data_IF_586573057885
#
_entry.id   IF_586573057885
#
_cell.length_a   1.000
_cell.length_b   1.000
_cell.length_c   1.000
_cell.angle_alpha   90.00
_cell.angle_beta   90.00
_cell.angle_gamma   90.00
#
_symmetry.space_group_name_H-M   'P 1'
#
loop_
_entity.id
_entity.type
_entity.pdbx_description
1 polymer ?
#
# COMPACT_ATOMS: atom_id res chain seq x y z
N UNK A 1 -22.88 -52.82 -63.46
CA UNK A 1 -22.42 -52.42 -61.92
C UNK A 1 -23.44 -52.51 -60.51
N UNK A 2 -22.47 -53.32 -60.16
CA UNK A 2 -23.11 -53.45 -58.43
C UNK A 2 -22.25 -53.47 -57.42
N UNK A 3 -21.98 -51.81 -56.90
CA UNK A 3 -21.17 -51.85 -55.82
C UNK A 3 -21.87 -52.49 -54.51
N UNK A 4 -21.01 -53.75 -53.95
CA UNK A 4 -21.64 -53.36 -52.44
C UNK A 4 -20.46 -52.75 -51.59
N UNK A 5 -20.82 -51.98 -50.99
CA UNK A 5 -20.10 -51.65 -49.28
C UNK A 5 -20.52 -52.72 -48.30
N UNK A 6 -19.62 -52.79 -48.54
CA UNK A 6 -19.61 -53.90 -46.94
C UNK A 6 -19.77 -53.13 -45.42
N UNK A 7 -20.72 -52.22 -45.08
CA UNK A 7 -21.03 -51.48 -44.10
C UNK A 7 -20.45 -52.32 -42.73
N UNK A 8 -19.02 -52.71 -42.20
CA UNK A 8 -18.51 -53.07 -40.87
C UNK A 8 -18.33 -51.99 -40.26
N UNK A 9 -19.35 -50.99 -39.98
CA UNK A 9 -19.26 -50.07 -38.79
C UNK A 9 -18.65 -50.67 -37.21
N UNK A 10 -17.25 -50.53 -37.24
CA UNK A 10 -16.84 -51.00 -35.92
C UNK A 10 -17.00 -49.72 -35.50
N UNK A 11 -18.14 -49.62 -34.70
CA UNK A 11 -18.24 -48.68 -33.26
C UNK A 11 -17.69 -49.55 -32.47
N UNK A 12 -16.37 -48.43 -32.79
CA UNK A 12 -14.99 -48.49 -31.15
C UNK A 12 -16.01 -48.17 -30.48
N UNK A 13 -16.49 -49.17 -29.28
CA UNK A 13 -17.02 -48.26 -28.01
C UNK A 13 -16.32 -47.50 -28.00
N UNK A 14 -16.80 -46.10 -27.32
CA UNK A 14 -16.15 -44.99 -26.62
C UNK A 14 -14.99 -45.77 -25.29
N UNK A 15 -13.87 -46.51 -25.23
CA UNK A 15 -13.54 -46.84 -24.23
C UNK A 15 -14.03 -46.23 -23.30
N UNK A 16 -14.51 -46.63 -22.24
CA UNK A 16 -14.81 -45.35 -20.88
C UNK A 16 -13.53 -44.96 -20.53
N UNK A 17 -13.65 -44.10 -20.44
CA UNK A 17 -12.89 -43.07 -19.86
C UNK A 17 -11.97 -43.80 -19.10
N UNK A 18 -10.44 -44.59 -19.09
CA UNK A 18 -9.92 -44.96 -18.34
C UNK A 18 -9.94 -44.32 -17.17
N UNK A 19 -10.41 -45.01 -16.14
CA UNK A 19 -11.15 -44.29 -14.60
C UNK A 19 -8.86 -44.58 -13.83
N UNK A 20 -9.10 -42.56 -13.89
CA UNK A 20 -8.09 -42.72 -13.71
C UNK A 20 -8.03 -42.92 -11.80
N UNK A 21 -7.09 -43.99 -11.58
CA UNK A 21 -6.53 -44.68 -9.83
C UNK A 21 -6.07 -43.72 -9.34
N UNK A 22 -6.00 -42.28 -9.57
CA UNK A 22 -5.08 -41.46 -9.36
C UNK A 22 -5.72 -40.72 -7.90
N UNK A 23 -5.37 -41.18 -6.95
CA UNK A 23 -5.70 -41.16 -5.40
C UNK A 23 -6.05 -39.41 -5.40
N UNK A 24 -6.67 -39.12 -4.91
CA UNK A 24 -7.37 -37.24 -4.57
C UNK A 24 -6.51 -37.30 -3.60
N UNK A 25 -5.42 -36.19 -3.12
CA UNK A 25 -4.96 -35.82 -2.01
C UNK A 25 -6.02 -34.82 -1.45
N UNK A 26 -6.88 -35.67 -0.72
CA UNK A 26 -7.92 -34.72 0.30
C UNK A 26 -7.38 -34.77 1.17
N UNK A 27 -6.91 -33.36 2.32
CA UNK A 27 -6.56 -33.78 3.38
C UNK A 27 -7.28 -33.94 4.76
N UNK A 28 -7.16 -35.01 5.79
CA UNK A 28 -7.88 -35.78 6.55
C UNK A 28 -8.08 -34.71 7.56
N UNK A 29 -9.78 -34.95 7.89
CA UNK A 29 -10.31 -33.92 8.98
C UNK A 29 -9.84 -34.91 10.27
N UNK A 30 -9.40 -33.70 11.53
CA UNK A 30 -8.64 -34.23 12.26
C UNK A 30 -9.91 -34.37 13.88
N UNK A 31 -8.99 -35.20 14.75
CA UNK A 31 -10.59 -34.92 15.75
C UNK A 31 -10.66 -33.45 16.29
N UNK A 32 -9.84 -32.61 16.39
CA UNK A 32 -9.98 -31.00 16.40
C UNK A 32 -11.37 -30.65 16.05
N UNK A 33 -11.61 -30.69 14.32
CA UNK A 33 -12.43 -30.51 13.48
C UNK A 33 -13.42 -31.01 13.91
N UNK A 34 -13.58 -32.27 13.86
CA UNK A 34 -15.18 -32.76 14.46
C UNK A 34 -15.44 -32.37 15.99
N UNK A 35 -14.12 -32.39 16.53
CA UNK A 35 -15.20 -31.18 18.13
C UNK A 35 -15.49 -29.96 18.04
N UNK A 36 -14.60 -28.94 17.48
CA UNK A 36 -15.25 -27.88 16.62
C UNK A 36 -16.41 -28.07 16.30
N UNK A 37 -17.07 -28.52 15.36
CA UNK A 37 -18.36 -28.95 14.89
C UNK A 37 -19.41 -28.92 15.68
N UNK A 38 -19.24 -30.09 16.47
CA UNK A 38 -20.03 -29.84 18.22
C UNK A 38 -20.62 -29.09 18.73
N UNK A 39 -19.26 -28.07 18.94
CA UNK A 39 -19.49 -27.32 19.82
C UNK A 39 -19.79 -25.75 18.83
N UNK A 40 -19.69 -25.97 17.68
CA UNK A 40 -20.02 -25.03 16.78
C UNK A 40 -21.95 -24.76 16.35
N UNK A 41 -22.26 -25.99 16.61
CA UNK A 41 -23.31 -27.05 16.08
C UNK A 41 -24.49 -26.54 17.27
N UNK A 42 -23.42 -26.57 18.85
CA UNK A 42 -24.69 -26.45 20.28
C UNK A 42 -24.81 -24.77 20.22
N UNK A 43 -23.78 -24.03 20.38
CA UNK A 43 -23.70 -22.80 20.65
C UNK A 43 -23.79 -22.21 19.50
N UNK A 44 -24.13 -22.11 18.23
CA UNK A 44 -24.27 -21.16 16.97
C UNK A 44 -24.93 -19.64 17.21
N UNK A 45 -26.01 -19.63 18.14
CA UNK A 45 -26.65 -18.52 18.18
C UNK A 45 -25.37 -17.46 19.16
N UNK A 46 -24.90 -17.61 19.70
CA UNK A 46 -24.48 -16.93 21.08
C UNK A 46 -22.63 -16.68 20.02
N UNK A 47 -22.36 -17.81 18.98
CA UNK A 47 -20.86 -17.37 18.23
C UNK A 47 -21.74 -16.14 17.40
N UNK A 48 -22.52 -16.33 16.24
CA UNK A 48 -23.33 -15.45 15.71
C UNK A 48 -23.65 -14.08 16.70
N UNK A 49 -24.20 -13.90 17.55
CA UNK A 49 -23.84 -12.65 17.90
C UNK A 49 -22.68 -11.92 18.57
N UNK A 50 -22.08 -12.97 19.53
CA UNK A 50 -20.50 -12.46 19.57
C UNK A 50 -19.69 -11.69 18.28
N UNK A 51 -20.06 -12.80 17.38
CA UNK A 51 -19.08 -12.32 16.21
C UNK A 51 -19.50 -11.03 15.45
N UNK A 52 -21.06 -10.16 15.19
CA UNK A 52 -21.88 -9.61 14.92
C UNK A 52 -21.43 -8.33 16.08
N UNK A 53 -21.34 -8.39 17.01
CA UNK A 53 -20.78 -7.00 17.92
C UNK A 53 -19.40 -6.77 17.76
N UNK A 54 -18.27 -7.78 17.66
CA UNK A 54 -17.16 -7.85 17.04
C UNK A 54 -16.83 -7.22 16.13
N UNK A 55 -17.18 -7.27 15.19
CA UNK A 55 -17.48 -6.83 13.51
C UNK A 55 -17.74 -5.62 13.58
N UNK A 56 -19.15 -5.20 14.57
CA UNK A 56 -19.04 -3.95 14.51
C UNK A 56 -18.32 -2.84 15.18
N UNK A 57 -18.22 -3.06 16.41
CA UNK A 57 -16.74 -2.48 17.20
C UNK A 57 -15.74 -2.44 16.33
N UNK A 58 -14.89 -3.52 15.41
CA UNK A 58 -14.02 -3.56 14.43
C UNK A 58 -14.32 -2.32 13.28
N UNK A 59 -15.36 -2.24 12.82
CA UNK A 59 -15.92 -1.16 11.71
C UNK A 59 -15.69 0.59 12.88
N UNK A 60 -15.98 0.36 14.07
CA UNK A 60 -16.12 1.13 14.30
C UNK A 60 -14.66 1.94 14.70
N UNK A 61 -13.92 1.07 14.65
CA UNK A 61 -12.23 1.41 15.63
C UNK A 61 -11.50 2.06 14.57
N UNK A 62 -11.96 0.62 12.88
CA UNK A 62 -11.39 1.33 11.71
C UNK A 62 -12.02 2.77 11.07
N UNK A 63 -13.09 3.17 11.57
CA UNK A 63 -13.42 4.58 10.98
C UNK A 63 -13.11 5.74 12.10
N UNK A 64 -12.93 5.23 12.79
CA UNK A 64 -12.29 6.30 13.68
C UNK A 64 -10.58 6.45 13.86
N UNK A 65 -9.99 5.37 12.74
CA UNK A 65 -8.79 5.88 12.98
C UNK A 65 -8.86 6.15 11.74
N UNK A 66 -9.54 5.74 10.43
CA UNK A 66 -9.74 6.60 9.08
C UNK A 66 -9.83 7.79 9.19
N UNK A 67 -11.16 8.29 9.97
CA UNK A 67 -10.80 9.86 10.52
C UNK A 67 -10.21 10.79 10.84
N UNK A 68 -9.36 10.11 12.04
CA UNK A 68 -7.98 10.75 12.39
C UNK A 68 -6.74 10.98 11.37
N UNK A 69 -6.42 9.50 10.43
CA UNK A 69 -5.63 9.73 9.40
C UNK A 69 -6.23 10.75 8.44
N UNK A 70 -7.47 11.02 7.84
CA UNK A 70 -8.03 11.64 7.30
C UNK A 70 -8.24 13.28 7.69
N UNK A 71 -7.90 13.43 9.40
CA UNK A 71 -8.31 14.79 9.62
C UNK A 71 -6.48 15.25 9.89
N UNK A 72 -5.59 14.38 10.07
CA UNK A 72 -4.16 14.60 10.09
C UNK A 72 -3.85 15.07 8.72
N UNK A 73 -4.18 14.91 7.74
CA UNK A 73 -4.15 14.51 6.22
C UNK A 73 -2.63 13.56 6.34
N UNK A 74 -2.32 12.56 6.96
CA UNK A 74 -0.69 11.70 6.91
C UNK A 74 -1.32 10.73 5.73
N UNK A 75 -2.14 10.31 4.51
CA UNK A 75 -2.21 9.70 3.91
C UNK A 75 -1.22 10.42 2.27
N UNK A 76 -0.46 9.66 2.26
CA UNK A 76 1.07 9.98 1.14
C UNK A 76 -0.15 9.72 0.02
N UNK A 77 -1.08 9.38 -0.26
CA UNK A 77 -1.79 8.74 -1.39
C UNK A 77 -3.43 9.53 -1.19
N UNK A 78 -3.51 10.48 -2.09
CA UNK A 78 -4.91 11.02 -2.47
C UNK A 78 -5.99 10.34 -3.15
N UNK A 79 -6.86 9.94 -2.34
CA UNK A 79 -7.99 8.84 -2.89
C UNK A 79 -8.81 9.53 -3.43
N UNK A 80 -9.24 11.27 -3.27
CA UNK A 80 -10.45 11.80 -3.91
C UNK A 80 -10.09 11.51 -5.54
N UNK A 81 -10.84 11.06 -6.26
CA UNK A 81 -11.30 11.30 -7.44
C UNK A 81 -11.05 11.96 -8.54
N UNK A 82 -10.86 13.49 -7.89
CA UNK A 82 -10.73 14.95 -8.92
C UNK A 82 -8.70 15.30 -8.69
N UNK A 83 -8.42 14.66 -7.20
CA UNK A 83 -6.82 15.33 -6.93
C UNK A 83 -5.73 14.14 -6.56
N UNK A 84 -5.58 12.77 -7.21
CA UNK A 84 -5.50 11.54 -7.34
C UNK A 84 -3.42 11.97 -7.81
N UNK A 85 -3.52 12.04 -6.48
CA UNK A 85 -1.54 12.05 -6.43
C UNK A 85 -1.16 11.48 -5.41
N UNK A 86 -0.19 10.72 -5.90
CA UNK A 86 0.51 9.61 -5.14
C UNK A 86 2.20 10.24 -4.67
N UNK A 87 2.05 10.21 -3.28
CA UNK A 87 4.22 10.70 -2.87
C UNK A 87 4.23 9.61 -2.69
N UNK A 88 5.56 9.48 -3.07
CA UNK A 88 6.94 8.51 -2.97
C UNK A 88 7.80 8.81 -2.72
N UNK A 89 8.30 8.55 -1.08
CA UNK A 89 9.90 9.53 -1.03
C UNK A 89 10.88 8.39 -0.83
N UNK A 90 11.88 8.21 -1.41
CA UNK A 90 12.80 7.56 -1.16
C UNK A 90 14.27 8.53 -0.42
N UNK A 91 14.99 8.28 0.52
CA UNK A 91 15.92 8.65 1.17
C UNK A 91 17.88 7.66 0.94
N UNK A 92 18.62 8.34 0.18
CA UNK A 92 19.44 8.06 -0.12
C UNK A 92 20.50 8.78 0.37
N UNK A 93 21.76 7.64 1.41
CA UNK A 93 22.73 8.27 2.23
C UNK A 93 23.09 7.59 3.31
N UNK A 94 24.44 7.59 4.01
CA UNK A 94 24.71 7.28 5.39
C UNK A 94 25.11 8.05 6.27
N UNK A 95 25.28 9.59 5.88
CA UNK A 95 25.44 10.84 7.06
C UNK A 95 26.44 11.76 6.68
N UNK A 96 26.28 12.88 7.24
CA UNK A 96 25.56 13.97 7.55
C UNK A 96 24.63 14.83 6.22
N UNK A 97 24.91 14.15 5.00
CA UNK A 97 23.98 14.87 4.12
C UNK A 97 23.31 13.85 3.46
N UNK A 98 21.95 13.99 3.47
CA UNK A 98 21.42 12.78 2.43
C UNK A 98 20.51 13.56 1.09
N UNK A 99 20.42 12.77 0.33
CA UNK A 99 20.00 13.21 -0.97
C UNK A 99 18.48 12.57 -0.52
N UNK A 100 17.19 13.50 -0.31
CA UNK A 100 16.08 12.56 -0.46
C UNK A 100 15.26 12.82 -1.73
N UNK A 101 14.66 11.84 -2.27
CA UNK A 101 14.07 12.03 -4.15
C UNK A 101 12.75 11.98 -3.39
N UNK A 102 12.12 12.34 -3.67
CA UNK A 102 10.26 12.83 -4.01
C UNK A 102 10.07 12.42 -5.43
N UNK A 103 9.15 11.47 -5.69
CA UNK A 103 8.36 10.62 -6.62
C UNK A 103 6.86 11.28 -6.47
N UNK A 104 6.69 12.40 -7.31
CA UNK A 104 4.87 12.58 -7.84
C UNK A 104 4.04 11.89 -8.44
N UNK A 105 3.57 10.88 -8.87
CA UNK A 105 2.71 10.10 -9.48
C UNK A 105 1.24 11.18 -9.78
N UNK A 106 0.88 11.42 -10.51
CA UNK A 106 -0.36 12.50 -10.84
C UNK A 106 -1.02 11.23 -11.73
N UNK A 107 -2.38 10.85 -11.23
CA UNK A 107 -3.62 9.98 -11.96
C UNK A 107 -5.00 11.12 -11.89
N UNK A 108 -4.69 12.10 -11.36
CA UNK A 108 -5.92 13.32 -11.55
C UNK A 108 -6.14 13.58 -12.97
N UNK A 109 -7.47 13.13 -13.33
CA UNK A 109 -7.73 14.27 -14.56
C UNK A 109 -8.66 15.41 -14.23
N UNK A 110 -8.95 16.62 -13.99
CA UNK A 110 -7.80 17.76 -14.73
C UNK A 110 -6.80 17.72 -14.46
N UNK A 111 -5.86 18.08 -15.06
CA UNK A 111 -4.09 18.40 -14.75
C UNK A 111 -4.21 19.78 -13.23
N UNK A 112 -3.59 19.24 -12.33
CA UNK A 112 -3.09 20.01 -11.42
C UNK A 112 -2.57 21.15 -11.49
N UNK A 113 -2.66 22.09 -11.17
CA UNK A 113 -1.90 23.30 -11.39
C UNK A 113 -1.88 24.24 -9.73
N UNK A 114 -0.92 24.95 -10.09
CA UNK A 114 -0.61 26.06 -8.86
C UNK A 114 -0.30 25.33 -6.95
N UNK A 115 0.51 24.49 -7.56
CA UNK A 115 1.13 23.34 -6.54
C UNK A 115 2.33 23.38 -5.90
N UNK A 116 2.53 23.69 -4.53
CA UNK A 116 3.52 23.86 -3.67
C UNK A 116 3.75 22.74 -3.15
N UNK A 117 5.56 22.11 -3.13
CA UNK A 117 5.95 21.24 -1.92
C UNK A 117 6.17 22.06 -0.71
N UNK A 118 5.91 21.62 0.48
CA UNK A 118 5.65 22.12 1.58
C UNK A 118 7.06 21.13 2.83
N UNK A 119 8.08 21.22 2.90
CA UNK A 119 8.51 20.52 4.03
C UNK A 119 8.77 20.97 5.62
N UNK A 120 8.25 19.99 6.31
CA UNK A 120 7.95 20.27 7.67
C UNK A 120 8.94 19.39 8.41
N UNK A 121 10.03 20.04 9.20
CA UNK A 121 10.80 19.44 9.48
C UNK A 121 11.29 19.92 10.93
N UNK A 122 11.87 19.26 12.17
CA UNK A 122 12.66 20.34 13.16
C UNK A 122 13.94 20.79 12.39
N UNK A 123 14.10 22.17 13.08
CA UNK A 123 15.10 22.85 12.54
C UNK A 123 16.28 23.03 13.30
N UNK A 124 16.22 21.80 14.37
CA UNK A 124 17.33 21.73 15.70
C UNK A 124 18.46 20.60 14.95
N UNK A 125 17.58 19.68 14.30
CA UNK A 125 18.10 18.05 13.78
C UNK A 125 18.29 18.19 12.55
N UNK A 126 17.54 19.28 11.08
CA UNK A 126 17.93 18.95 10.08
C UNK A 126 17.91 20.69 9.46
N UNK A 127 19.31 20.32 8.33
CA UNK A 127 19.00 21.74 8.21
C UNK A 127 18.62 21.44 6.34
N UNK A 128 17.36 22.35 5.69
CA UNK A 128 17.47 21.48 4.42
C UNK A 128 17.37 23.15 3.64
N UNK A 129 17.97 23.22 2.29
CA UNK A 129 18.10 24.34 1.29
C UNK A 129 16.71 25.21 1.54
N UNK A 130 15.57 24.18 0.71
CA UNK A 130 14.78 24.55 -0.44
C UNK A 130 13.35 24.05 0.28
N UNK A 131 12.73 24.55 1.78
CA UNK A 131 11.94 24.02 2.69
C UNK A 131 10.51 24.39 1.50
N UNK A 132 10.48 25.01 0.70
CA UNK A 132 9.29 25.34 -0.01
C UNK A 132 9.70 24.94 -1.96
N UNK A 133 9.24 24.29 -2.31
CA UNK A 133 9.67 24.39 -3.49
C UNK A 133 8.27 24.17 -4.90
N UNK A 134 8.24 25.19 -5.41
CA UNK A 134 7.42 25.31 -6.70
C UNK A 134 7.04 24.51 -7.63
N UNK A 135 5.80 24.06 -7.94
CA UNK A 135 6.11 22.86 -8.92
C UNK A 135 5.27 23.06 -9.99
N UNK A 136 5.86 22.22 -11.24
CA UNK A 136 4.66 22.83 -12.72
C UNK A 136 3.45 21.79 -12.45
N UNK A 137 2.95 22.10 -13.72
CA UNK A 137 1.64 21.49 -13.81
C UNK A 137 1.49 20.09 -13.58
N UNK A 138 0.74 19.69 -12.95
CA UNK A 138 1.05 17.91 -12.66
C UNK A 138 0.18 17.52 -14.23
N UNK A 139 0.67 16.56 -14.84
CA UNK A 139 0.18 15.97 -16.26
C UNK A 139 -0.57 14.91 -15.44
N UNK A 140 -1.91 14.28 -15.58
CA UNK A 140 -2.36 13.18 -15.61
C UNK A 140 -1.66 12.00 -16.45
N UNK A 141 -1.07 10.75 -15.45
CA UNK A 141 -0.26 9.76 -15.86
C UNK A 141 1.21 10.29 -15.83
N UNK A 142 1.64 11.25 -15.29
CA UNK A 142 2.95 11.89 -14.99
C UNK A 142 3.33 11.16 -14.36
N UNK A 143 5.36 11.00 -13.95
CA UNK A 143 5.80 10.84 -12.67
C UNK A 143 6.81 11.83 -12.47
N UNK A 144 6.90 12.67 -11.73
CA UNK A 144 7.82 14.09 -11.28
C UNK A 144 8.78 13.76 -10.29
N UNK A 145 9.90 13.51 -10.73
CA UNK A 145 10.73 13.85 -9.60
C UNK A 145 12.09 14.84 -8.97
N UNK A 146 12.01 14.75 -7.71
CA UNK A 146 12.44 15.72 -6.87
C UNK A 146 13.87 15.77 -6.32
N UNK A 147 15.06 16.32 -6.14
CA UNK A 147 15.92 15.66 -5.36
C UNK A 147 15.98 16.88 -4.29
N UNK A 148 16.44 16.95 -3.25
CA UNK A 148 16.38 17.79 -1.95
C UNK A 148 17.25 17.41 -1.39
N UNK A 149 18.11 18.15 -0.97
CA UNK A 149 19.46 17.81 -0.05
C UNK A 149 18.79 17.72 1.47
N UNK A 150 19.44 16.79 2.45
CA UNK A 150 19.11 17.14 3.72
C UNK A 150 20.34 17.19 4.81
N UNK A 151 20.61 17.73 5.33
CA UNK A 151 22.01 17.66 5.93
C UNK A 151 21.54 18.00 7.75
N UNK A 152 21.90 16.93 8.17
CA UNK A 152 22.12 16.84 9.93
C UNK A 152 22.92 17.36 10.51
N UNK A 153 22.08 18.46 11.24
CA UNK A 153 22.89 18.72 12.33
C UNK A 153 23.66 18.36 13.52
N UNK A 154 23.39 17.64 14.07
CA UNK A 154 24.15 17.02 15.05
C UNK A 154 24.08 15.38 14.81
N UNK A 155 24.79 14.46 13.93
CA UNK A 155 24.97 13.10 13.86
C UNK A 155 25.78 12.58 15.15
N UNK A 156 26.43 12.92 15.81
CA UNK A 156 26.86 12.67 17.31
C UNK A 156 25.89 12.29 18.06
N UNK A 157 24.65 12.35 18.43
CA UNK A 157 23.84 12.27 19.33
C UNK A 157 22.86 11.28 18.60
N UNK A 158 23.04 10.52 17.38
CA UNK A 158 21.98 9.92 16.78
C UNK A 158 20.50 9.71 16.77
N UNK A 159 20.06 11.02 16.73
CA UNK A 159 18.65 11.33 17.04
C UNK A 159 18.18 11.23 15.68
N UNK A 160 17.06 10.64 15.44
CA UNK A 160 16.34 10.27 14.18
C UNK A 160 15.08 11.24 14.35
N UNK A 161 14.18 12.32 13.22
CA UNK A 161 12.84 12.38 13.77
C UNK A 161 12.47 12.36 12.21
N UNK A 162 11.17 12.32 12.43
CA UNK A 162 10.00 12.76 10.85
C UNK A 162 10.06 13.62 9.85
N UNK A 163 10.00 13.42 8.83
CA UNK A 163 9.74 14.79 7.67
C UNK A 163 8.64 14.65 7.39
N UNK A 164 7.96 15.59 7.21
CA UNK A 164 6.66 15.69 6.54
C UNK A 164 6.85 16.48 5.49
N UNK A 165 6.39 16.30 4.51
CA UNK A 165 6.27 16.76 3.34
C UNK A 165 4.59 17.01 2.66
N UNK A 166 4.22 18.07 2.48
CA UNK A 166 3.16 18.32 2.41
C UNK A 166 2.79 19.19 0.97
N UNK A 167 1.94 18.34 -0.01
CA UNK A 167 1.82 18.66 -1.33
C UNK A 167 0.64 19.83 -1.04
N UNK A 168 0.23 20.81 -1.41
CA UNK A 168 -0.38 21.84 -1.22
C UNK A 168 -1.23 22.82 -2.42
N UNK A 169 -2.41 22.61 -2.63
CA UNK A 169 -2.52 23.52 -3.54
C UNK A 169 -3.14 24.96 -2.79
N UNK A 170 -3.29 26.04 -3.78
CA UNK A 170 -3.34 27.59 -3.11
C UNK A 170 -4.52 27.57 -2.07
N UNK A 171 -5.61 26.50 -1.83
CA UNK A 171 -6.24 26.47 -0.26
C UNK A 171 -6.38 25.36 0.21
N UNK A 172 -5.27 23.97 0.22
CA UNK A 172 -5.55 22.67 0.68
C UNK A 172 -4.51 22.17 0.58
N UNK A 173 -4.31 21.50 1.51
CA UNK A 173 -3.54 19.96 1.24
C UNK A 173 -4.00 18.82 0.87
N UNK A 174 -3.16 18.25 -0.62
CA UNK A 174 -3.76 16.94 -1.10
C UNK A 174 -3.19 15.74 -0.50
N UNK A 175 -2.01 15.90 -0.39
CA UNK A 175 -0.99 14.74 -0.07
C UNK A 175 -0.42 15.25 1.25
N UNK A 176 -0.33 14.17 1.94
CA UNK A 176 1.17 14.63 2.91
C UNK A 176 1.98 12.74 2.92
N UNK A 177 2.97 13.31 2.88
CA UNK A 177 4.09 12.17 3.05
C UNK A 177 4.78 12.34 4.53
N UNK A 178 4.43 11.22 5.39
CA UNK A 178 5.35 11.62 6.89
C UNK A 178 6.98 10.62 6.39
N UNK A 179 7.98 10.87 6.46
CA UNK A 179 9.41 9.88 5.83
C UNK A 179 10.22 9.83 7.29
N UNK A 180 10.58 9.00 7.89
CA UNK A 180 11.43 8.99 8.88
C UNK A 180 12.80 8.74 8.69
N UNK A 181 13.33 9.58 9.24
CA UNK A 181 15.12 10.02 8.32
C UNK A 181 15.56 8.71 8.81
N UNK A 182 16.74 8.50 8.04
CA UNK A 182 18.00 7.59 8.54
C UNK A 182 18.96 7.94 9.85
N UNK A 183 19.04 7.37 10.70
CA UNK A 183 20.59 7.90 11.39
C UNK A 183 21.68 7.78 11.29
N UNK A 184 22.51 8.98 11.36
CA UNK A 184 23.61 9.54 10.08
C UNK A 184 24.67 8.70 11.26
N UNK A 185 25.38 7.92 10.15
CA UNK A 185 26.75 7.49 10.87
C UNK A 185 27.09 8.74 10.60
N UNK A 186 28.35 8.61 12.04
CA UNK A 186 29.76 9.53 12.85
C UNK A 186 30.32 9.42 11.48
N UNK A 187 30.57 10.67 10.92
CA UNK A 187 32.06 10.96 9.95
C UNK A 187 33.30 10.53 11.03
N UNK A 188 34.08 9.29 10.01
CA UNK A 188 35.21 8.23 10.74
C UNK A 188 36.55 9.25 10.17
N UNK A 189 36.39 10.97 9.63
CA UNK A 189 37.09 11.29 9.17
C UNK A 189 37.62 12.39 9.89
N UNK A 190 36.90 12.71 11.02
CA UNK A 190 37.84 14.28 11.66
C UNK A 190 37.96 14.03 12.54
#
# INVERSE_FOLDING_TARGET
>A
FRRKASLEKIIKEVDAIQAQCRKINIPRRTRIYVDQTIRERKDAKLMHQIYQRDLFMLRLSVNKAFKNLTQTSLNPISTKNSEGVEISVEIHGFGPIFRMTINLHATSWPPLQHLYLILHYNQELYEIEDSLVPLPALLPEMTYVFHIMVRCLEPDKGISDNVGINLVNQYKIIATALVNMPISEMNLLD
#
